data_IF_277863648255
#
_entry.id   IF_277863648255
#
_cell.length_a   1.000
_cell.length_b   1.000
_cell.length_c   1.000
_cell.angle_alpha   90.00
_cell.angle_beta   90.00
_cell.angle_gamma   90.00
#
_symmetry.space_group_name_H-M   'P 1'
#
loop_
_entity.id
_entity.type
_entity.pdbx_description
1 polymer ?
#
# COMPACT_ATOMS: atom_id res chain seq x y z
N UNK A 1 10.61 43.13 -27.94
CA UNK A 1 10.76 41.77 -28.56
C UNK A 1 10.45 41.62 -30.45
N UNK A 2 11.54 40.79 -30.51
CA UNK A 2 10.84 40.34 -32.08
C UNK A 2 10.07 39.36 -32.33
N UNK A 3 9.20 39.38 -33.42
CA UNK A 3 8.26 38.33 -33.58
C UNK A 3 8.48 36.86 -33.63
N UNK A 4 9.99 36.92 -33.68
CA UNK A 4 10.80 35.36 -33.53
C UNK A 4 10.87 34.70 -32.22
N UNK A 5 11.52 35.72 -31.38
CA UNK A 5 11.43 35.53 -29.50
C UNK A 5 9.85 35.18 -29.49
N UNK A 6 8.90 36.36 -29.53
CA UNK A 6 7.18 35.88 -29.12
C UNK A 6 6.85 34.37 -29.34
N UNK A 7 6.83 33.74 -31.05
CA UNK A 7 6.72 32.61 -31.39
C UNK A 7 7.07 31.66 -30.93
N UNK A 8 8.80 31.60 -29.94
CA UNK A 8 9.24 30.46 -29.65
C UNK A 8 9.18 30.61 -27.85
N UNK A 9 8.71 31.68 -27.52
CA UNK A 9 8.35 31.84 -26.44
C UNK A 9 6.96 30.89 -26.03
N UNK A 10 5.77 31.55 -26.71
CA UNK A 10 4.41 30.80 -26.44
C UNK A 10 4.90 29.50 -27.19
N UNK A 11 5.41 28.79 -28.23
CA UNK A 11 5.71 27.44 -28.15
C UNK A 11 6.37 26.66 -27.07
N UNK A 12 7.15 27.05 -26.16
CA UNK A 12 7.90 26.46 -24.78
C UNK A 12 6.56 26.66 -23.78
N UNK A 13 6.01 27.69 -23.65
CA UNK A 13 5.01 27.95 -22.60
C UNK A 13 3.69 26.75 -23.31
N UNK A 14 3.30 26.56 -24.15
CA UNK A 14 2.26 25.64 -24.70
C UNK A 14 2.67 24.79 -24.83
N UNK A 15 3.78 23.72 -24.80
CA UNK A 15 4.50 22.56 -24.41
C UNK A 15 4.53 22.45 -22.98
N UNK A 16 5.17 23.00 -22.01
CA UNK A 16 5.34 23.34 -20.60
C UNK A 16 3.84 23.00 -20.15
N UNK A 17 3.17 23.89 -20.05
CA UNK A 17 2.00 23.74 -19.84
C UNK A 17 1.19 22.41 -20.32
N UNK A 18 1.58 22.01 -21.35
CA UNK A 18 0.40 20.77 -21.99
C UNK A 18 1.03 19.73 -21.13
N UNK A 19 2.18 19.48 -20.90
CA UNK A 19 3.36 18.27 -20.22
C UNK A 19 2.77 18.01 -18.85
N UNK A 20 2.59 19.82 -18.35
CA UNK A 20 1.84 19.76 -16.48
C UNK A 20 0.46 19.12 -16.28
N UNK A 21 -0.40 20.13 -16.86
CA UNK A 21 -1.86 19.23 -17.07
C UNK A 21 -1.68 17.84 -17.70
N UNK A 22 -1.14 17.13 -18.29
CA UNK A 22 -0.95 15.93 -18.93
C UNK A 22 -1.19 14.86 -17.40
N UNK A 23 0.71 15.38 -16.89
CA UNK A 23 1.07 15.21 -15.57
C UNK A 23 -0.04 15.17 -14.19
N UNK A 24 -0.47 16.03 -14.15
CA UNK A 24 -1.33 16.49 -13.39
C UNK A 24 -2.71 15.33 -12.90
N UNK A 25 -3.06 14.97 -14.46
CA UNK A 25 -4.63 14.36 -14.60
C UNK A 25 -4.15 13.23 -14.11
N UNK A 26 -2.89 12.59 -14.95
CA UNK A 26 -2.38 11.43 -14.38
C UNK A 26 -2.37 11.16 -13.09
N UNK A 27 -1.72 11.57 -12.09
CA UNK A 27 -1.70 11.48 -11.12
C UNK A 27 -3.11 12.01 -10.21
N UNK A 28 -4.05 12.54 -10.62
CA UNK A 28 -5.57 12.58 -9.93
C UNK A 28 -6.09 11.34 -10.40
N UNK A 29 -6.08 11.03 -11.70
CA UNK A 29 -7.22 9.76 -12.37
C UNK A 29 -6.91 8.91 -11.39
N UNK A 30 -5.23 8.61 -11.28
CA UNK A 30 -4.60 7.34 -11.03
C UNK A 30 -4.92 7.51 -9.48
N UNK A 31 -4.79 8.32 -9.13
CA UNK A 31 -5.09 8.65 -6.99
C UNK A 31 -6.44 8.74 -6.39
N UNK A 32 -7.42 8.80 -7.39
CA UNK A 32 -8.57 9.00 -7.01
C UNK A 32 -9.08 7.67 -6.66
N UNK A 33 -8.62 6.18 -7.59
CA UNK A 33 -9.43 5.04 -7.15
C UNK A 33 -8.76 4.50 -5.89
N UNK A 34 -7.18 5.10 -5.76
CA UNK A 34 -5.65 5.03 -4.48
C UNK A 34 -6.55 5.14 -3.56
N UNK A 35 -7.26 6.32 -3.16
CA UNK A 35 -7.50 7.16 -1.99
C UNK A 35 -9.05 5.99 -1.49
N UNK A 36 -9.61 5.57 -2.47
CA UNK A 36 -11.16 4.43 -2.09
C UNK A 36 -10.49 3.02 -2.32
N UNK A 37 -9.18 2.82 -2.43
CA UNK A 37 -8.87 1.58 -2.59
C UNK A 37 -9.49 0.28 -1.77
N UNK A 38 -9.80 0.53 -0.24
CA UNK A 38 -10.51 -0.21 0.90
C UNK A 38 -11.89 -0.48 0.11
N UNK A 39 -12.80 0.79 -0.19
CA UNK A 39 -13.82 1.01 -0.37
C UNK A 39 -14.31 0.26 -2.03
N UNK A 40 -13.29 0.10 -2.70
CA UNK A 40 -13.26 -0.63 -4.03
C UNK A 40 -13.09 -1.88 -3.91
N UNK A 41 -12.34 -2.09 -3.57
CA UNK A 41 -12.22 -3.72 -2.83
C UNK A 41 -13.47 -4.39 -2.43
N UNK A 42 -13.82 -3.49 -1.13
CA UNK A 42 -15.46 -4.37 -0.46
C UNK A 42 -16.57 -4.60 -1.32
N UNK A 43 -16.62 -2.88 -2.47
CA UNK A 43 -17.60 -2.97 -3.14
C UNK A 43 -17.36 -4.30 -4.16
N UNK A 44 -16.34 -4.13 -5.04
CA UNK A 44 -15.88 -5.22 -6.41
C UNK A 44 -15.95 -6.62 -5.96
N UNK A 45 -14.86 -6.97 -5.05
CA UNK A 45 -13.80 -8.41 -4.73
C UNK A 45 -15.29 -8.70 -3.43
N UNK A 46 -15.39 -8.00 -2.49
CA UNK A 46 -16.30 -8.73 -1.31
C UNK A 46 -15.21 -8.32 -0.22
N UNK A 47 -16.05 -8.22 0.96
CA UNK A 47 -14.94 -8.42 2.34
C UNK A 47 -14.53 -9.76 2.58
N UNK A 48 -13.10 -9.62 2.71
CA UNK A 48 -12.57 -10.63 2.85
C UNK A 48 -12.43 -11.25 4.30
N UNK A 49 -12.58 -10.56 5.01
CA UNK A 49 -12.39 -10.05 6.29
C UNK A 49 -13.43 -11.36 7.35
N UNK A 50 -13.15 -12.03 7.98
CA UNK A 50 -14.01 -12.87 8.72
C UNK A 50 -15.00 -11.84 9.90
N UNK A 51 -16.40 -12.76 10.46
CA UNK A 51 -16.69 -11.90 11.19
C UNK A 51 -16.36 -12.23 12.33
N UNK A 52 -15.78 -10.83 13.22
CA UNK A 52 -15.94 -11.37 14.38
C UNK A 52 -16.91 -11.93 15.35
N UNK A 53 -16.15 -12.49 16.72
CA UNK A 53 -17.37 -13.06 17.28
C UNK A 53 -18.13 -12.14 18.04
N UNK A 54 -19.22 -12.27 18.46
CA UNK A 54 -20.59 -11.46 18.96
C UNK A 54 -20.41 -11.79 20.42
N UNK A 55 -19.15 -10.81 21.14
CA UNK A 55 -19.29 -10.86 22.53
C UNK A 55 -19.96 -9.70 23.09
N UNK A 56 -20.00 -9.75 24.27
CA UNK A 56 -20.45 -8.83 25.64
C UNK A 56 -19.76 -7.52 25.65
N UNK A 57 -20.33 -6.43 25.36
CA UNK A 57 -20.16 -5.00 25.41
C UNK A 57 -18.55 -4.92 26.69
N UNK A 58 -17.66 -4.27 26.48
CA UNK A 58 -16.58 -4.39 27.45
C UNK A 58 -15.83 -4.99 27.41
N UNK A 59 -15.96 -6.66 27.07
CA UNK A 59 -15.19 -8.08 26.90
C UNK A 59 -13.25 -7.26 26.86
N UNK A 60 -12.42 -7.84 27.97
CA UNK A 60 -11.43 -6.71 28.39
C UNK A 60 -10.43 -8.22 26.92
N UNK A 61 -9.08 -7.24 26.41
CA UNK A 61 -8.83 -7.95 25.40
C UNK A 61 -7.92 -9.14 26.42
N UNK A 62 -7.62 -10.71 25.80
CA UNK A 62 -7.15 -11.52 25.75
C UNK A 62 -5.33 -10.68 26.36
N UNK A 63 -4.82 -11.68 27.20
CA UNK A 63 -3.18 -11.49 27.49
C UNK A 63 -2.73 -11.25 25.85
N UNK A 64 -1.65 -10.60 25.22
CA UNK A 64 -1.03 -10.57 24.19
C UNK A 64 -0.13 -11.76 24.27
N UNK A 65 0.62 -11.98 25.50
CA UNK A 65 1.09 -12.94 26.06
C UNK A 65 0.27 -14.74 25.25
N UNK A 66 -0.68 -14.90 25.46
CA UNK A 66 -1.25 -15.73 24.96
C UNK A 66 -1.64 -15.97 23.63
N UNK A 67 -1.39 -15.08 22.94
CA UNK A 67 -1.48 -14.44 21.08
C UNK A 67 -0.31 -14.79 20.32
N UNK A 68 0.80 -14.51 21.55
CA UNK A 68 2.13 -14.91 21.07
C UNK A 68 2.65 -16.20 21.16
N UNK A 69 2.06 -16.77 22.24
CA UNK A 69 2.49 -18.37 22.35
C UNK A 69 1.42 -19.23 20.97
N UNK A 70 0.27 -19.04 20.91
CA UNK A 70 -0.11 -19.62 19.71
C UNK A 70 0.47 -19.26 18.39
N UNK A 71 0.66 -18.15 18.02
CA UNK A 71 1.26 -18.00 16.77
C UNK A 71 2.73 -18.81 17.02
N UNK A 72 3.59 -18.77 17.75
CA UNK A 72 5.07 -19.48 17.89
C UNK A 72 4.21 -20.95 17.52
N UNK A 73 3.35 -21.53 18.31
CA UNK A 73 2.67 -22.92 18.53
C UNK A 73 2.43 -23.34 16.80
N UNK A 74 1.83 -21.96 15.79
CA UNK A 74 1.53 -22.61 14.74
C UNK A 74 2.40 -21.95 13.35
N UNK A 75 3.22 -21.08 13.59
CA UNK A 75 4.74 -21.55 12.74
C UNK A 75 5.96 -21.81 13.64
N UNK A 76 6.52 -23.15 14.15
CA UNK A 76 7.34 -23.74 14.69
C UNK A 76 8.68 -23.44 14.07
N UNK A 77 9.60 -22.55 14.33
CA UNK A 77 10.85 -21.74 14.01
C UNK A 77 10.95 -20.96 12.90
N UNK A 78 9.84 -20.01 13.22
CA UNK A 78 9.72 -18.70 12.59
C UNK A 78 10.28 -17.62 14.07
N UNK A 79 10.56 -16.59 14.00
CA UNK A 79 10.67 -15.44 14.75
C UNK A 79 9.57 -14.55 14.60
N UNK A 80 8.98 -13.88 15.68
CA UNK A 80 8.14 -13.05 15.82
C UNK A 80 8.91 -11.61 15.13
N UNK A 81 8.10 -10.90 14.27
CA UNK A 81 9.18 -9.83 13.94
C UNK A 81 8.09 -8.23 14.24
N UNK A 82 7.05 -8.16 14.34
CA UNK A 82 5.70 -7.56 15.01
C UNK A 82 4.61 -7.93 15.41
N UNK A 83 4.22 -7.36 16.28
CA UNK A 83 3.14 -7.49 16.89
C UNK A 83 2.50 -5.84 17.17
N UNK A 84 1.44 -6.19 16.41
CA UNK A 84 0.60 -4.40 16.21
C UNK A 84 -0.79 -4.73 16.59
N UNK A 85 -1.33 -4.58 17.77
CA UNK A 85 -2.92 -4.23 18.07
C UNK A 85 -3.41 -3.26 17.29
N UNK A 86 -4.72 -3.67 16.49
CA UNK A 86 -5.36 -2.52 15.71
C UNK A 86 -5.89 -1.64 17.28
N UNK A 87 -6.14 -0.10 16.82
CA UNK A 87 -6.82 0.90 17.81
C UNK A 87 -8.03 1.05 17.18
N UNK A 88 -8.67 0.61 15.87
CA UNK A 88 -9.66 0.86 15.68
C UNK A 88 -10.65 -0.26 15.30
N UNK A 89 -10.10 -1.67 14.84
CA UNK A 89 -10.32 -2.48 15.38
C UNK A 89 -10.16 -3.96 16.40
N UNK A 90 -10.57 -5.00 17.36
CA UNK A 90 -10.52 -5.67 18.12
C UNK A 90 -9.85 -6.67 17.77
N UNK A 91 -8.52 -6.69 16.78
CA UNK A 91 -7.79 -7.32 15.85
C UNK A 91 -6.01 -7.09 16.58
N UNK A 92 -5.29 -8.65 16.25
CA UNK A 92 -3.53 -8.45 16.76
C UNK A 92 -2.99 -8.97 15.75
N UNK A 93 -2.30 -8.24 14.94
CA UNK A 93 -1.46 -8.47 13.91
C UNK A 93 -0.39 -9.11 14.23
N UNK A 94 -0.35 -10.51 14.37
CA UNK A 94 1.48 -10.95 14.54
C UNK A 94 1.77 -11.19 13.10
N UNK A 95 3.36 -10.19 13.03
CA UNK A 95 4.02 -10.69 11.58
C UNK A 95 5.02 -11.57 12.05
N UNK A 96 5.56 -12.68 11.28
CA UNK A 96 6.54 -13.68 11.71
C UNK A 96 7.16 -14.15 10.51
N UNK A 97 8.80 -14.77 10.31
CA UNK A 97 9.33 -14.32 9.57
C UNK A 97 10.35 -15.91 9.94
N UNK A 98 10.94 -16.86 9.23
CA UNK A 98 11.93 -17.56 9.38
C UNK A 98 13.35 -17.22 10.07
N UNK A 99 13.83 -15.66 9.62
CA UNK A 99 14.85 -15.62 10.65
C UNK A 99 14.91 -13.69 9.71
N UNK A 100 15.82 -12.98 10.15
CA UNK A 100 16.26 -11.74 9.50
C UNK A 100 16.70 -11.35 8.31
N UNK A 101 17.82 -12.86 7.93
CA UNK A 101 17.88 -12.90 7.14
C UNK A 101 17.44 -13.24 5.56
N UNK A 102 16.47 -13.74 5.98
CA UNK A 102 15.51 -14.64 5.40
C UNK A 102 14.83 -13.05 4.61
N UNK A 103 13.96 -12.16 5.86
CA UNK A 103 13.56 -10.80 5.47
C UNK A 103 14.55 -10.06 4.55
N UNK A 104 15.90 -9.87 4.46
CA UNK A 104 16.78 -9.41 4.06
C UNK A 104 16.82 -10.26 2.86
N UNK A 105 17.12 -11.08 2.43
CA UNK A 105 17.47 -12.18 1.21
C UNK A 105 15.86 -11.66 0.32
N UNK A 106 14.41 -11.92 1.13
CA UNK A 106 13.66 -11.32 0.42
C UNK A 106 13.29 -10.18 -0.48
N UNK A 107 14.41 -9.11 -0.21
CA UNK A 107 14.30 -7.78 -0.75
C UNK A 107 14.98 -7.85 -2.03
N UNK A 108 15.69 -9.01 -2.65
CA UNK A 108 16.22 -9.40 -3.83
C UNK A 108 15.59 -10.17 -4.20
N UNK A 109 14.67 -10.90 -3.78
CA UNK A 109 13.97 -12.06 -3.84
C UNK A 109 12.43 -11.82 -3.77
N UNK A 110 11.59 -10.49 -4.13
CA UNK A 110 10.07 -10.49 -3.75
C UNK A 110 8.86 -11.68 -4.43
N UNK A 111 9.59 -12.56 -5.19
CA UNK A 111 8.65 -13.59 -4.77
C UNK A 111 8.35 -14.73 -3.85
N UNK A 112 9.44 -14.68 -3.15
CA UNK A 112 9.64 -16.03 -2.11
C UNK A 112 8.58 -15.75 -0.99
N UNK A 113 7.99 -14.23 -0.76
CA UNK A 113 7.36 -13.96 0.50
C UNK A 113 7.56 -14.75 1.60
N UNK A 114 9.07 -14.46 2.32
CA UNK A 114 8.94 -15.75 3.29
C UNK A 114 8.47 -15.21 4.64
N UNK A 115 8.14 -14.00 4.94
CA UNK A 115 7.27 -13.14 5.92
C UNK A 115 6.06 -13.83 6.17
N UNK A 116 4.90 -14.25 7.30
CA UNK A 116 3.94 -14.83 7.28
C UNK A 116 3.60 -13.19 8.10
N UNK A 117 1.66 -13.20 7.95
CA UNK A 117 1.46 -12.35 9.41
C UNK A 117 -0.06 -13.14 10.13
N UNK A 118 -0.51 -13.14 10.61
CA UNK A 118 -1.52 -13.94 11.08
C UNK A 118 -2.63 -12.85 12.03
N UNK A 119 -3.71 -12.26 11.98
CA UNK A 119 -4.60 -11.53 12.27
C UNK A 119 -5.57 -12.61 13.47
N UNK A 120 -4.95 -12.27 14.29
CA UNK A 120 -5.71 -12.61 15.82
C UNK A 120 -7.12 -11.67 15.89
N UNK A 121 -8.36 -12.57 16.84
CA UNK A 121 -9.07 -11.10 17.35
C UNK A 121 -8.17 -10.89 18.76
N UNK A 122 -8.46 -9.85 19.11
CA UNK A 122 -8.03 -9.22 20.83
C UNK A 122 -8.26 -10.02 21.96
N UNK A 123 -10.01 -9.92 21.91
CA UNK A 123 -10.52 -10.45 22.93
C UNK A 123 -10.89 -12.34 22.96
N UNK A 124 -10.35 -12.77 22.06
CA UNK A 124 -10.79 -14.38 22.09
C UNK A 124 -9.26 -14.88 21.80
N UNK A 125 -8.24 -14.22 21.45
CA UNK A 125 -7.04 -14.70 20.57
C UNK A 125 -7.19 -16.13 19.89
N UNK A 126 -8.81 -15.77 19.17
CA UNK A 126 -8.55 -16.90 18.08
C UNK A 126 -8.36 -16.30 17.03
N UNK A 127 -7.48 -17.51 15.53
CA UNK A 127 -7.13 -16.69 14.85
C UNK A 127 -8.39 -16.65 13.70
N UNK A 128 -8.42 -15.14 13.15
CA UNK A 128 -9.20 -14.67 12.06
C UNK A 128 -8.97 -15.09 10.62
N UNK A 129 -7.45 -14.61 10.15
CA UNK A 129 -7.03 -14.60 9.30
C UNK A 129 -5.02 -14.89 9.14
N UNK A 130 -4.65 -15.76 8.17
CA UNK A 130 -3.76 -15.74 8.48
C UNK A 130 -3.19 -15.63 6.81
N UNK A 131 -1.90 -15.04 6.05
CA UNK A 131 -1.27 -15.04 5.11
C UNK A 131 -0.97 -16.83 4.73
N UNK A 132 -1.24 -16.51 3.33
CA UNK A 132 -0.91 -17.78 2.88
C UNK A 132 0.00 -18.35 2.78
N UNK A 133 0.02 -19.51 3.31
CA UNK A 133 1.08 -20.82 3.22
C UNK A 133 1.39 -20.58 1.54
N UNK A 134 3.33 -20.13 1.26
CA UNK A 134 3.28 -19.84 0.48
C UNK A 134 3.19 -21.30 -0.76
N UNK A 135 2.59 -22.13 -0.58
CA UNK A 135 1.98 -22.82 -1.34
C UNK A 135 0.60 -22.83 -1.79
N UNK A 136 -0.09 -22.14 -1.87
CA UNK A 136 -1.22 -22.09 -1.83
C UNK A 136 -1.49 -21.11 -3.22
N UNK A 137 -2.51 -21.63 -4.14
CA UNK A 137 -2.37 -20.81 -5.95
C UNK A 137 -2.90 -18.96 -5.59
N UNK A 138 -2.16 -18.38 -6.02
CA UNK A 138 -2.17 -16.71 -5.89
C UNK A 138 -3.64 -16.44 -6.54
N UNK A 139 -4.64 -15.71 -5.58
CA UNK A 139 -5.95 -15.62 -5.97
C UNK A 139 -6.42 -15.26 -7.21
N UNK A 140 -7.43 -15.69 -8.10
CA UNK A 140 -7.60 -15.35 -9.77
C UNK A 140 -7.48 -13.72 -9.31
N UNK A 141 -6.56 -13.30 -10.51
CA UNK A 141 -6.14 -11.79 -10.27
C UNK A 141 -7.47 -11.00 -10.66
N UNK A 142 -8.00 -9.99 -9.92
CA UNK A 142 -9.77 -10.17 -10.10
C UNK A 142 -9.23 -8.92 -10.95
N UNK A 143 -10.14 -7.74 -12.32
CA UNK A 143 -9.99 -7.23 -12.66
C UNK A 143 -9.83 -5.84 -11.75
N UNK A 144 -10.52 -5.85 -10.78
CA UNK A 144 -10.01 -4.69 -9.55
C UNK A 144 -8.24 -4.65 -9.12
N UNK A 145 -7.96 -5.72 -9.17
CA UNK A 145 -6.75 -5.98 -9.02
C UNK A 145 -5.50 -5.36 -10.21
N UNK A 146 -6.06 -6.17 -11.10
CA UNK A 146 -5.25 -5.11 -12.55
C UNK A 146 -4.52 -3.88 -12.03
N UNK A 147 -6.24 -3.26 -12.06
CA UNK A 147 -7.09 -1.90 -12.03
C UNK A 147 -5.98 -1.32 -11.52
N UNK A 148 -6.07 -1.54 -10.00
CA UNK A 148 -5.65 -1.40 -8.74
C UNK A 148 -3.81 -1.21 -9.08
N UNK A 149 -3.29 -1.87 -9.39
CA UNK A 149 -1.77 -1.99 -9.74
C UNK A 149 -1.57 -1.48 -10.71
N UNK A 150 -2.14 -1.22 -12.11
CA UNK A 150 -1.96 0.04 -12.81
C UNK A 150 -1.78 1.06 -12.48
N UNK A 151 -3.01 1.44 -11.48
CA UNK A 151 -3.17 2.86 -10.75
C UNK A 151 -1.81 2.63 -10.00
N UNK A 152 -1.49 2.12 -9.23
CA UNK A 152 -0.37 2.67 -7.96
C UNK A 152 0.64 2.46 -8.58
N UNK A 153 1.00 1.98 -9.82
CA UNK A 153 2.46 1.62 -10.17
C UNK A 153 2.55 3.19 -11.28
N UNK A 154 1.49 3.48 -12.19
CA UNK A 154 1.57 4.77 -12.60
C UNK A 154 1.77 5.77 -12.01
N UNK A 155 0.92 6.20 -10.62
CA UNK A 155 0.91 6.99 -9.81
C UNK A 155 2.11 7.09 -8.56
N UNK A 156 2.75 5.91 -8.58
CA UNK A 156 4.00 6.14 -7.69
C UNK A 156 5.05 6.41 -8.53
N UNK A 157 5.26 5.56 -9.56
CA UNK A 157 6.23 5.54 -10.34
C UNK A 157 6.06 5.49 -11.94
N UNK A 158 5.00 5.77 -12.45
CA UNK A 158 4.83 6.22 -14.15
C UNK A 158 5.30 4.81 -15.02
N UNK A 159 5.33 3.75 -14.07
CA UNK A 159 6.32 2.63 -14.65
C UNK A 159 7.74 2.72 -14.84
N UNK A 160 8.27 3.62 -14.33
CA UNK A 160 9.86 3.69 -14.92
C UNK A 160 10.52 4.01 -13.29
N UNK A 161 10.15 3.01 -12.56
CA UNK A 161 10.59 2.81 -10.76
C UNK A 161 10.97 3.97 -9.94
N UNK A 162 12.23 3.86 -10.00
CA UNK A 162 12.92 5.04 -9.17
C UNK A 162 12.72 5.85 -9.94
N UNK A 163 13.00 6.26 -11.29
CA UNK A 163 13.59 7.35 -12.21
C UNK A 163 12.30 7.70 -12.58
N UNK A 164 10.96 7.20 -12.06
CA UNK A 164 9.83 7.94 -12.08
C UNK A 164 9.89 8.50 -10.99
N UNK A 165 9.64 7.86 -9.76
CA UNK A 165 9.65 8.41 -8.43
C UNK A 165 10.41 9.50 -8.12
N UNK A 166 11.47 9.92 -8.57
CA UNK A 166 12.47 11.03 -8.52
C UNK A 166 11.57 12.19 -9.63
N UNK A 167 11.10 11.59 -10.93
CA UNK A 167 10.80 12.87 -11.59
C UNK A 167 9.60 13.29 -10.95
N UNK A 168 8.91 12.26 -10.34
CA UNK A 168 7.79 12.89 -9.75
C UNK A 168 7.53 13.75 -8.61
N UNK A 169 9.13 13.75 -7.85
CA UNK A 169 9.53 14.61 -6.75
C UNK A 169 10.21 15.61 -7.54
N UNK A 170 10.67 15.38 -8.36
CA UNK A 170 11.17 16.80 -9.15
C UNK A 170 10.34 17.69 -9.86
N UNK A 171 8.91 16.96 -10.10
CA UNK A 171 7.49 18.12 -10.58
C UNK A 171 6.99 18.69 -9.54
N UNK A 172 6.44 17.74 -8.30
CA UNK A 172 6.15 18.24 -7.07
C UNK A 172 7.04 19.70 -6.75
N UNK A 173 8.19 19.29 -6.69
CA UNK A 173 8.99 20.31 -5.89
C UNK A 173 9.13 21.52 -7.16
N UNK A 174 8.81 21.52 -7.96
CA UNK A 174 8.81 22.85 -9.42
C UNK A 174 7.04 23.29 -8.94
N UNK A 175 6.23 22.52 -8.99
CA UNK A 175 4.93 23.20 -8.46
C UNK A 175 4.91 24.01 -7.87
N UNK A 176 5.35 23.58 -6.22
CA UNK A 176 5.64 24.18 -5.54
C UNK A 176 6.11 25.41 -5.07
N UNK A 177 7.36 25.57 -5.52
CA UNK A 177 8.42 26.49 -5.40
C UNK A 177 7.75 27.34 -6.86
N UNK A 178 6.72 27.49 -7.64
CA UNK A 178 6.05 27.88 -8.64
C UNK A 178 4.93 28.66 -7.99
N UNK A 179 4.16 28.40 -6.93
CA UNK A 179 3.29 28.65 -6.13
C UNK A 179 3.70 29.67 -4.79
N UNK A 180 4.99 29.57 -4.55
CA UNK A 180 5.60 30.81 -3.98
C UNK A 180 5.74 32.43 -4.41
N UNK A 181 5.64 31.99 -6.02
CA UNK A 181 5.90 33.53 -6.77
C UNK A 181 4.77 33.97 -7.33
N UNK A 182 3.51 33.42 -6.44
CA UNK A 182 2.18 34.41 -6.99
C UNK A 182 1.82 34.74 -5.60
N UNK A 183 2.56 35.02 -4.43
CA UNK A 183 2.35 35.46 -3.54
C UNK A 183 3.12 36.93 -2.92
N UNK A 184 3.85 37.20 -3.84
CA UNK A 184 4.66 38.40 -3.84
C UNK A 184 4.40 39.42 -4.78
#
# INVERSE_FOLDING_TARGET
>A
MTTRALRRWFVVHKWTSLICTLFLLIVCITGLPLLFSEQIWNTFVGDDDPPYEVLPPGTPNANLDLIVEKARALYPGQIITNVNPDDDEPAVLVSMAPSWQALEEDKNYPDRNSSHWIKFDARTAKVLKQSRPTDASKEPRTWTGIIMGICNQLHVSLFAGLTGRLFLGGMGGIFVASLQRVVS
#
